data_IF_787358954357
#
_entry.id   IF_787358954357
#
_cell.length_a   1.000
_cell.length_b   1.000
_cell.length_c   1.000
_cell.angle_alpha   90.00
_cell.angle_beta   90.00
_cell.angle_gamma   90.00
#
_symmetry.space_group_name_H-M   'P 1'
#
loop_
_entity.id
_entity.type
_entity.pdbx_description
1 polymer ?
#
# COMPACT_ATOMS: atom_id res chain seq x y z
N UNK A 1 -10.01 -8.74 11.85
CA UNK A 1 -8.84 -8.54 11.52
C UNK A 1 -7.99 -8.86 12.99
N UNK A 2 -7.41 -9.57 13.06
CA UNK A 2 -6.50 -9.39 14.95
C UNK A 2 -5.68 -8.79 14.91
N UNK A 3 -5.58 -7.80 16.05
CA UNK A 3 -4.79 -6.49 15.94
C UNK A 3 -3.21 -6.85 16.09
N UNK A 4 -3.41 -8.49 16.66
CA UNK A 4 -1.79 -8.74 17.44
C UNK A 4 -0.62 -9.35 16.24
N UNK A 5 -1.30 -8.58 14.69
CA UNK A 5 -0.41 -9.13 13.53
C UNK A 5 0.37 -8.04 13.13
N UNK A 6 -0.21 -6.72 13.48
CA UNK A 6 0.68 -5.32 13.21
C UNK A 6 1.90 -5.53 13.42
N UNK A 7 2.57 -4.72 13.30
CA UNK A 7 3.54 -4.27 14.10
C UNK A 7 4.08 -2.90 14.02
N UNK A 8 3.33 -2.25 12.40
CA UNK A 8 3.91 -0.91 12.53
C UNK A 8 3.07 -0.07 11.23
N UNK A 9 3.17 0.81 11.33
CA UNK A 9 2.60 1.68 10.14
C UNK A 9 3.28 3.19 9.71
N UNK A 10 3.43 3.11 8.86
CA UNK A 10 3.83 4.55 7.79
C UNK A 10 2.55 5.27 6.82
N UNK A 11 2.03 6.61 7.71
CA UNK A 11 1.34 7.03 6.23
C UNK A 11 2.36 8.29 5.73
N UNK A 12 2.21 8.89 4.61
CA UNK A 12 2.48 9.89 4.14
C UNK A 12 1.71 10.15 2.51
N UNK A 13 1.36 11.75 2.63
CA UNK A 13 0.81 12.75 1.95
C UNK A 13 1.34 12.72 0.15
N UNK A 14 0.89 12.41 -0.52
CA UNK A 14 1.67 12.65 -2.04
C UNK A 14 0.66 13.89 -2.60
N UNK A 15 2.12 14.93 -2.61
CA UNK A 15 1.19 16.21 -2.77
C UNK A 15 0.83 16.50 -4.92
N UNK A 16 1.38 15.81 -5.14
CA UNK A 16 1.42 15.69 -6.96
C UNK A 16 0.59 14.60 -7.01
N UNK A 17 -0.54 14.24 -6.49
CA UNK A 17 -1.10 13.10 -6.75
C UNK A 17 -2.92 13.34 -5.57
N UNK A 18 -3.16 14.38 -4.97
CA UNK A 18 -3.75 14.72 -4.07
C UNK A 18 -3.54 13.02 -3.01
N UNK A 19 -3.15 12.50 -2.79
CA UNK A 19 -3.30 10.86 -2.28
C UNK A 19 -2.69 10.90 -0.87
N UNK A 20 -2.92 9.95 -0.58
CA UNK A 20 -2.45 9.45 0.63
C UNK A 20 -2.20 7.86 0.54
N UNK A 21 -1.01 7.93 0.77
CA UNK A 21 -0.46 6.40 0.84
C UNK A 21 -0.10 6.13 2.91
N UNK A 22 -0.64 4.81 3.10
CA UNK A 22 -0.25 4.20 4.18
C UNK A 22 0.15 2.49 4.08
N UNK A 23 1.51 2.14 4.59
CA UNK A 23 2.25 0.99 4.60
C UNK A 23 1.65 0.76 5.91
N UNK A 24 1.75 -0.80 5.91
CA UNK A 24 1.66 -1.55 7.17
C UNK A 24 2.54 -3.08 7.14
N UNK A 25 3.50 -2.95 7.84
CA UNK A 25 3.87 -3.97 8.23
C UNK A 25 3.58 -5.03 9.46
N UNK A 26 3.01 -6.56 8.95
CA UNK A 26 2.27 -7.41 9.79
C UNK A 26 3.38 -8.60 9.63
N UNK A 27 2.62 -9.64 11.12
CA UNK A 27 3.41 -10.72 11.03
C UNK A 27 2.93 -11.80 9.68
N UNK A 28 3.73 -12.23 9.27
CA UNK A 28 2.96 -13.33 8.24
C UNK A 28 2.08 -14.05 9.06
N UNK A 29 1.02 -14.49 8.42
CA UNK A 29 0.11 -15.19 9.07
C UNK A 29 0.23 -17.29 9.03
N UNK A 30 1.39 -16.86 8.17
CA UNK A 30 1.67 -18.95 7.99
C UNK A 30 3.19 -18.41 9.03
N UNK A 31 3.15 -19.60 9.60
CA UNK A 31 4.92 -19.91 10.57
C UNK A 31 6.20 -19.69 9.61
N UNK A 32 7.00 -18.96 9.89
CA UNK A 32 8.47 -18.73 9.28
C UNK A 32 8.69 -18.17 7.86
N UNK A 33 7.48 -17.48 7.45
CA UNK A 33 7.23 -16.75 6.37
C UNK A 33 7.94 -15.08 6.75
N UNK A 34 8.03 -14.64 8.19
CA UNK A 34 8.65 -13.20 7.85
C UNK A 34 7.34 -12.19 7.83
N UNK A 35 8.05 -11.08 7.57
CA UNK A 35 7.27 -9.97 7.67
C UNK A 35 6.58 -9.46 6.02
N UNK A 36 5.54 -9.34 6.39
CA UNK A 36 4.42 -8.63 4.90
C UNK A 36 3.98 -7.74 5.61
N UNK A 37 4.81 -6.96 4.20
CA UNK A 37 3.97 -5.60 3.61
C UNK A 37 2.88 -5.03 3.20
N UNK A 38 1.90 -4.62 3.69
CA UNK A 38 0.73 -4.19 2.44
C UNK A 38 0.71 -2.86 2.62
N UNK A 39 0.26 -2.28 1.50
CA UNK A 39 -0.02 -0.57 0.81
C UNK A 39 -1.55 -0.20 0.65
N UNK A 40 -2.13 0.83 0.97
CA UNK A 40 -3.40 1.05 1.17
C UNK A 40 -3.03 2.93 0.39
N UNK A 41 -3.82 2.99 -0.63
CA UNK A 41 -3.42 3.97 -1.37
C UNK A 41 -5.31 4.75 -1.19
N UNK A 42 -4.91 6.01 -0.97
CA UNK A 42 -6.55 7.21 -0.66
C UNK A 42 -6.24 8.23 -1.22
N UNK A 43 -6.90 8.38 -2.18
CA UNK A 43 -7.61 9.52 -3.45
C UNK A 43 -7.79 10.46 -2.74
N UNK A 44 -7.96 12.18 -2.42
CA UNK A 44 -8.46 13.04 -1.98
C UNK A 44 -9.33 13.80 -3.40
N UNK A 45 -10.05 13.50 -3.73
CA UNK A 45 -11.10 13.81 -4.77
C UNK A 45 -11.27 13.24 -5.87
N UNK A 46 -11.38 13.01 -7.07
CA UNK A 46 -11.76 12.57 -8.31
C UNK A 46 -9.66 12.50 -8.89
N UNK A 47 -9.87 11.14 -9.18
CA UNK A 47 -8.21 10.53 -9.51
C UNK A 47 -8.77 10.30 -11.38
N UNK A 48 -9.22 12.22 -11.63
CA UNK A 48 -9.41 12.59 -12.85
C UNK A 48 -8.36 13.28 -13.32
N UNK A 49 -7.59 12.81 -14.63
CA UNK A 49 -6.70 14.03 -15.40
C UNK A 49 -5.70 13.40 -15.77
N UNK A 50 -4.76 14.13 -16.36
CA UNK A 50 -3.03 13.23 -16.77
C UNK A 50 -2.27 12.51 -16.62
N UNK A 51 -2.59 12.72 -14.99
CA UNK A 51 -1.68 11.85 -14.18
C UNK A 51 -2.35 10.64 -12.80
N UNK A 52 -3.93 10.87 -13.67
CA UNK A 52 -4.26 9.76 -13.05
C UNK A 52 -3.86 8.32 -12.82
N UNK A 53 -3.67 7.79 -11.47
CA UNK A 53 -2.62 6.34 -11.38
C UNK A 53 -3.62 5.35 -10.96
N UNK A 54 -4.13 4.16 -12.13
CA UNK A 54 -4.67 3.14 -11.24
C UNK A 54 -3.62 2.23 -10.10
N UNK A 55 -4.27 2.69 -9.10
CA UNK A 55 -3.73 1.63 -7.96
C UNK A 55 -3.45 0.08 -8.29
N UNK A 56 -4.42 -0.75 -8.70
CA UNK A 56 -4.35 -1.85 -9.36
C UNK A 56 -3.20 -1.92 -9.95
N UNK A 57 -3.23 -1.25 -10.81
CA UNK A 57 -2.09 -1.72 -12.11
C UNK A 57 -1.01 -1.50 -11.53
N UNK A 58 -0.57 -0.21 -10.91
CA UNK A 58 0.27 -0.19 -10.38
C UNK A 58 1.32 -0.83 -8.78
N UNK A 59 0.41 -1.28 -8.47
CA UNK A 59 0.16 -2.64 -7.45
C UNK A 59 0.92 -3.77 -8.16
N UNK A 60 0.27 -4.45 -9.27
CA UNK A 60 0.61 -5.03 -10.10
C UNK A 60 2.24 -5.31 -10.61
N UNK A 61 2.71 -4.26 -11.21
CA UNK A 61 3.58 -3.67 -12.09
C UNK A 61 4.91 -3.81 -10.50
N UNK A 62 4.57 -4.04 -9.26
CA UNK A 62 5.23 -3.54 -8.54
C UNK A 62 5.73 -5.42 -7.92
N UNK A 63 4.69 -5.68 -8.18
CA UNK A 63 4.64 -6.96 -7.70
C UNK A 63 5.57 -7.91 -8.50
N UNK A 64 5.05 -7.74 -9.83
CA UNK A 64 6.41 -8.32 -11.04
C UNK A 64 7.48 -8.33 -10.69
N UNK A 65 8.01 -7.01 -10.53
CA UNK A 65 9.56 -6.72 -10.37
C UNK A 65 9.96 -7.34 -9.30
N UNK A 66 9.09 -7.69 -8.62
CA UNK A 66 9.86 -8.26 -6.77
C UNK A 66 9.76 -10.04 -6.85
N UNK A 67 8.63 -10.56 -8.01
CA UNK A 67 9.05 -11.62 -7.86
C UNK A 67 9.91 -12.60 -9.01
#
# INVERSE_FOLDING_TARGET
MDKRQLIGSATRYIAGRNAVQTVYWRKSAETGKGLVKTTRMTFFGKNEGPNKVDSAEMFARVRERYN
#
